data_IF_686940432219
#
_entry.id   IF_686940432219
#
_cell.length_a   1.000
_cell.length_b   1.000
_cell.length_c   1.000
_cell.angle_alpha   90.00
_cell.angle_beta   90.00
_cell.angle_gamma   90.00
#
_symmetry.space_group_name_H-M   'P 1'
#
loop_
_entity.id
_entity.type
_entity.pdbx_description
1 polymer ?
#
# COMPACT_ATOMS: atom_id res chain seq x y z
N UNK A 1 -4.00 20.83 -7.44
CA UNK A 1 -4.92 22.00 -7.27
C UNK A 1 -4.15 21.88 -5.45
N UNK A 2 -3.17 22.70 -5.29
CA UNK A 2 -2.45 22.81 -3.87
C UNK A 2 -3.33 23.39 -2.85
N UNK A 3 -3.65 23.02 -1.73
CA UNK A 3 -4.66 22.76 -0.66
C UNK A 3 -3.77 23.61 0.15
N UNK A 4 -4.32 25.08 0.16
CA UNK A 4 -3.05 25.50 1.73
C UNK A 4 -4.01 25.94 2.43
N UNK A 5 -3.87 25.52 4.05
CA UNK A 5 -4.69 26.01 5.57
C UNK A 5 -3.24 26.34 6.31
N UNK A 6 -4.05 27.53 6.98
CA UNK A 6 -3.17 28.01 8.25
C UNK A 6 -4.17 28.24 9.51
N UNK A 7 -3.03 28.22 10.55
CA UNK A 7 -4.11 26.92 11.66
C UNK A 7 -3.46 28.06 12.73
N UNK A 8 -4.51 28.79 13.59
CA UNK A 8 -3.85 29.46 14.98
C UNK A 8 -4.54 29.39 15.73
N UNK A 9 -5.40 28.21 16.04
CA UNK A 9 -5.78 27.82 17.10
C UNK A 9 -5.65 26.35 17.27
N UNK A 10 -5.49 25.49 18.21
CA UNK A 10 -5.70 23.92 18.89
C UNK A 10 -6.73 23.24 18.33
N UNK A 11 -8.10 23.78 18.14
CA UNK A 11 -8.85 23.00 18.33
C UNK A 11 -9.16 22.54 16.48
N UNK A 12 -9.04 23.02 15.66
CA UNK A 12 -9.29 23.06 14.20
C UNK A 12 -8.14 21.44 14.38
N UNK A 13 -7.05 21.83 14.72
CA UNK A 13 -6.57 20.84 14.73
C UNK A 13 -6.30 19.15 15.23
N UNK A 14 -6.99 19.29 16.30
CA UNK A 14 -7.50 18.02 17.11
C UNK A 14 -8.39 18.14 16.40
N UNK A 15 -9.28 18.05 15.22
CA UNK A 15 -10.37 18.06 14.72
C UNK A 15 -10.24 17.32 13.26
N UNK A 16 -10.35 15.55 13.40
CA UNK A 16 -9.17 15.04 12.88
C UNK A 16 -10.92 13.68 12.22
N UNK A 17 -11.60 13.36 13.13
CA UNK A 17 -13.19 13.11 12.49
C UNK A 17 -13.58 12.93 10.88
N UNK A 18 -13.28 13.90 10.05
CA UNK A 18 -14.00 14.55 9.27
C UNK A 18 -12.62 13.72 7.92
N UNK A 19 -13.40 13.09 7.11
CA UNK A 19 -12.59 11.80 5.99
C UNK A 19 -12.70 12.77 5.02
N UNK A 20 -13.02 13.97 4.41
CA UNK A 20 -12.89 15.09 3.76
C UNK A 20 -12.06 15.96 3.75
N UNK A 21 -11.77 16.03 5.02
CA UNK A 21 -10.65 17.08 5.45
C UNK A 21 -9.66 17.07 4.60
N UNK A 22 -9.12 17.90 3.82
CA UNK A 22 -7.94 17.39 3.37
C UNK A 22 -6.70 18.00 4.08
N UNK A 23 -6.43 18.52 4.91
CA UNK A 23 -5.49 18.47 6.32
C UNK A 23 -5.60 16.99 7.61
N UNK A 24 -6.34 16.04 7.29
CA UNK A 24 -6.25 15.01 7.94
C UNK A 24 -5.40 14.31 8.63
N UNK A 25 -4.27 13.63 7.29
CA UNK A 25 -3.17 13.29 7.31
C UNK A 25 -2.51 13.95 8.76
N UNK A 26 -2.28 15.26 8.14
CA UNK A 26 -1.41 16.62 9.06
C UNK A 26 -1.37 16.94 10.45
N UNK A 27 -3.07 16.63 10.33
CA UNK A 27 -3.61 16.73 11.70
C UNK A 27 -3.08 15.50 12.72
N UNK A 28 -3.34 14.32 11.60
CA UNK A 28 -3.27 13.06 12.72
C UNK A 28 -2.04 12.78 13.17
N UNK A 29 -1.27 13.59 12.39
CA UNK A 29 0.70 13.34 12.41
C UNK A 29 0.63 13.93 14.14
N UNK A 30 0.44 15.29 13.75
CA UNK A 30 0.67 15.66 15.14
C UNK A 30 0.02 15.95 16.44
N UNK A 31 -1.04 15.01 16.66
CA UNK A 31 -1.44 14.41 17.54
C UNK A 31 -1.08 12.89 17.81
N UNK A 32 -0.61 11.86 16.83
CA UNK A 32 0.28 10.56 16.61
C UNK A 32 1.92 10.94 17.13
N UNK A 33 2.34 12.24 16.81
CA UNK A 33 3.43 12.30 17.45
C UNK A 33 3.65 13.14 18.52
N UNK A 34 2.49 13.19 19.37
CA UNK A 34 2.73 13.79 20.68
C UNK A 34 3.23 15.52 20.22
N UNK A 35 2.75 16.23 19.46
CA UNK A 35 3.27 17.30 19.32
C UNK A 35 2.33 18.11 19.55
N UNK A 36 0.91 17.98 19.34
CA UNK A 36 -0.47 18.38 20.60
C UNK A 36 -1.02 17.51 21.00
N UNK A 37 -1.54 17.95 22.15
CA UNK A 37 -2.52 16.51 22.98
C UNK A 37 -3.67 16.42 21.81
N UNK A 38 -4.24 15.56 22.22
CA UNK A 38 -5.38 15.10 22.31
C UNK A 38 -6.94 16.00 22.38
N UNK A 39 -6.94 16.57 23.27
CA UNK A 39 -7.98 17.44 23.81
C UNK A 39 -6.83 18.61 25.01
N UNK A 40 -7.34 19.51 24.74
CA UNK A 40 -6.75 20.98 25.54
C UNK A 40 -5.87 21.13 25.17
N UNK A 41 -5.26 21.80 26.14
CA UNK A 41 -4.20 22.42 25.59
C UNK A 41 -4.00 24.15 25.55
N UNK A 42 -3.17 24.60 24.98
CA UNK A 42 -2.86 26.15 24.32
C UNK A 42 -1.74 26.19 23.25
N UNK A 43 -2.38 26.13 21.96
CA UNK A 43 -1.72 26.08 20.77
C UNK A 43 -0.03 27.05 21.15
N UNK A 44 -0.35 28.11 21.35
CA UNK A 44 0.43 29.82 21.47
C UNK A 44 1.67 29.19 22.18
N UNK A 45 0.96 28.57 23.29
CA UNK A 45 1.98 27.85 24.82
C UNK A 45 3.16 26.84 23.85
N UNK A 46 2.55 25.85 23.08
CA UNK A 46 3.37 25.08 22.46
C UNK A 46 3.86 25.54 21.77
N UNK A 47 3.90 26.40 21.24
CA UNK A 47 4.32 26.84 19.78
C UNK A 47 5.82 27.78 20.87
N UNK A 48 5.54 28.51 21.33
CA UNK A 48 6.78 29.01 22.64
C UNK A 48 7.72 28.05 22.62
N UNK A 49 7.23 26.94 23.00
CA UNK A 49 7.83 26.30 23.80
C UNK A 49 8.93 25.61 22.30
N UNK A 50 8.36 25.78 21.92
CA UNK A 50 9.17 24.86 20.19
C UNK A 50 10.04 25.86 19.78
N UNK A 51 9.95 27.06 20.14
CA UNK A 51 10.35 28.56 19.69
C UNK A 51 9.72 29.03 18.27
N UNK A 52 9.35 28.26 17.83
CA UNK A 52 8.44 29.12 16.43
C UNK A 52 7.14 27.67 15.90
N UNK A 53 6.35 28.33 14.81
CA UNK A 53 5.42 27.85 14.03
C UNK A 53 6.11 26.72 13.35
N UNK A 54 4.80 26.19 12.92
CA UNK A 54 5.37 24.80 11.70
C UNK A 54 5.11 25.16 10.45
N UNK A 55 5.51 24.31 9.63
CA UNK A 55 5.16 24.64 8.14
C UNK A 55 5.35 23.54 7.89
N UNK A 56 4.18 22.67 7.15
CA UNK A 56 4.41 21.39 6.49
C UNK A 56 3.86 21.14 4.95
N UNK A 57 4.68 20.20 4.49
CA UNK A 57 4.42 20.64 2.76
C UNK A 57 4.19 18.81 3.00
N UNK A 58 3.58 17.98 1.96
CA UNK A 58 3.06 16.66 1.77
C UNK A 58 2.63 16.42 0.61
N UNK A 59 3.30 15.87 -0.43
CA UNK A 59 2.58 15.69 -1.87
C UNK A 59 3.25 14.04 -1.88
N UNK A 60 2.87 13.59 -2.74
CA UNK A 60 3.17 12.08 -3.62
C UNK A 60 3.28 12.47 -5.14
N UNK A 61 4.81 12.28 -5.43
CA UNK A 61 4.81 12.52 -7.21
C UNK A 61 4.98 11.59 -7.63
N UNK A 62 4.42 11.47 -8.77
CA UNK A 62 4.41 10.44 -9.86
C UNK A 62 3.52 9.38 -9.54
N UNK A 63 2.59 9.37 -8.50
CA UNK A 63 1.66 7.94 -8.24
C UNK A 63 -0.14 9.15 -8.48
N UNK A 64 -0.43 8.30 -9.47
CA UNK A 64 -2.00 8.75 -9.18
C UNK A 64 -2.69 8.14 -7.75
N UNK A 65 -3.63 9.44 -7.35
CA UNK A 65 -5.04 9.04 -5.65
C UNK A 65 -5.35 7.93 -6.19
N UNK A 66 -4.98 6.76 -5.49
CA UNK A 66 -6.35 5.62 -5.51
C UNK A 66 -5.27 4.39 -6.28
N UNK A 67 -3.82 4.23 -6.23
CA UNK A 67 -2.49 3.66 -6.78
C UNK A 67 -3.36 2.21 -6.50
N UNK A 68 -3.51 1.96 -5.16
CA UNK A 68 -3.06 0.20 -4.39
C UNK A 68 -2.09 0.60 -4.17
N UNK A 69 -1.22 0.90 -4.24
CA UNK A 69 0.32 1.50 -4.13
C UNK A 69 0.61 1.52 -2.45
N UNK A 70 -0.44 1.32 -1.65
CA UNK A 70 -0.44 1.94 -0.28
C UNK A 70 -0.01 3.51 -0.18
N UNK A 71 0.10 4.55 -0.89
CA UNK A 71 0.46 5.59 -1.11
C UNK A 71 0.35 6.63 0.26
N UNK A 72 -1.07 6.37 0.78
CA UNK A 72 -1.69 6.94 2.09
C UNK A 72 -0.81 6.76 3.48
N UNK A 73 -0.30 5.91 3.20
CA UNK A 73 -0.14 4.82 4.70
C UNK A 73 1.52 5.35 4.13
N UNK A 74 2.33 5.09 3.42
CA UNK A 74 3.75 5.88 3.11
C UNK A 74 3.73 7.07 3.58
N UNK A 75 3.03 7.62 3.01
CA UNK A 75 2.48 9.56 2.94
C UNK A 75 2.75 9.73 4.68
N UNK A 76 1.96 8.73 5.28
CA UNK A 76 1.88 9.43 6.86
C UNK A 76 3.06 8.55 7.42
N UNK A 77 3.62 7.43 7.11
CA UNK A 77 5.02 7.16 7.42
C UNK A 77 6.08 8.19 7.45
N UNK A 78 6.41 9.23 6.07
CA UNK A 78 7.21 9.68 5.90
C UNK A 78 6.79 10.98 7.00
N UNK A 79 5.24 11.43 7.12
CA UNK A 79 5.31 12.76 7.72
C UNK A 79 5.93 12.34 9.54
N UNK A 80 5.41 11.15 9.90
CA UNK A 80 5.59 10.80 11.22
C UNK A 80 7.56 11.10 11.28
N UNK A 81 7.97 10.29 9.96
CA UNK A 81 9.55 10.51 10.33
C UNK A 81 9.92 12.05 9.89
N UNK A 82 9.44 12.91 8.95
CA UNK A 82 9.64 14.13 9.20
C UNK A 82 9.97 14.49 10.56
N UNK A 83 8.63 14.63 11.31
CA UNK A 83 8.17 15.52 12.71
C UNK A 83 9.48 14.93 13.51
N UNK A 84 9.74 13.43 13.96
CA UNK A 84 10.35 12.93 14.61
C UNK A 84 12.02 13.78 13.93
N UNK A 85 12.60 13.70 13.14
CA UNK A 85 13.64 14.47 12.71
C UNK A 85 13.93 15.98 12.92
N UNK A 86 12.66 16.31 12.22
CA UNK A 86 12.68 17.50 12.78
C UNK A 86 12.85 18.40 14.54
N UNK A 87 12.06 17.08 15.08
CA UNK A 87 12.42 17.42 16.96
C UNK A 87 13.62 16.93 17.48
N UNK A 88 14.19 16.27 16.67
CA UNK A 88 15.53 15.40 17.31
C UNK A 88 14.81 14.04 17.73
N UNK A 89 13.79 13.52 17.44
CA UNK A 89 13.46 12.51 18.68
C UNK A 89 13.75 11.20 18.07
N UNK A 90 14.70 10.54 17.96
CA UNK A 90 14.96 9.16 17.82
C UNK A 90 13.79 8.18 17.68
N UNK A 91 14.19 7.25 16.71
CA UNK A 91 13.17 6.22 16.37
C UNK A 91 13.30 5.08 16.01
N UNK A 92 12.96 4.23 15.87
CA UNK A 92 13.20 3.47 15.24
C UNK A 92 11.78 2.53 13.91
N UNK A 93 12.70 2.08 13.10
CA UNK A 93 11.02 1.36 11.85
C UNK A 93 9.59 0.87 12.60
N UNK A 94 10.10 -0.11 13.84
CA UNK A 94 8.98 -0.27 14.26
C UNK A 94 8.14 0.72 15.36
N UNK A 95 8.57 1.96 15.73
CA UNK A 95 7.97 3.49 15.78
C UNK A 95 7.44 3.68 15.51
N UNK A 96 7.79 3.95 14.13
CA UNK A 96 7.18 4.73 12.74
C UNK A 96 6.16 3.43 12.44
N UNK A 97 5.88 2.39 12.43
CA UNK A 97 4.70 1.29 12.13
C UNK A 97 3.75 1.39 12.69
N UNK A 98 4.09 2.00 14.24
CA UNK A 98 3.04 2.00 15.13
C UNK A 98 2.02 3.01 15.25
N UNK A 99 2.85 4.11 14.85
CA UNK A 99 2.48 5.30 14.82
C UNK A 99 1.97 5.78 13.59
N UNK A 100 2.17 5.06 12.42
CA UNK A 100 1.00 5.20 11.10
C UNK A 100 -0.16 4.78 11.72
N UNK A 101 -0.02 3.13 12.09
CA UNK A 101 -1.57 2.88 12.79
C UNK A 101 -2.22 3.10 13.57
N UNK A 102 -1.27 4.02 14.42
CA UNK A 102 -2.28 5.08 14.86
C UNK A 102 -2.80 6.26 14.66
N UNK A 103 -2.24 6.27 13.55
CA UNK A 103 -2.64 7.80 12.44
C UNK A 103 -3.49 7.54 12.04
N UNK A 104 -4.13 5.95 11.26
CA UNK A 104 -5.21 5.70 10.16
C UNK A 104 -6.13 5.33 11.47
N UNK A 105 -5.73 4.89 12.56
CA UNK A 105 -7.07 4.87 13.42
C UNK A 105 -7.53 6.54 13.93
N UNK A 106 -6.49 7.45 13.69
CA UNK A 106 -7.29 8.73 14.18
C UNK A 106 -8.33 9.53 13.01
N UNK A 107 -7.73 9.23 12.08
CA UNK A 107 -8.65 9.30 10.68
C UNK A 107 -9.64 9.00 10.31
N UNK A 108 -9.83 7.39 11.06
CA UNK A 108 -10.86 6.37 10.87
C UNK A 108 -11.09 5.90 9.46
N UNK A 109 -9.76 6.30 9.04
CA UNK A 109 -9.54 4.87 7.61
C UNK A 109 -9.10 3.57 7.83
N UNK A 110 -8.99 2.84 8.70
CA UNK A 110 -8.84 1.84 9.05
C UNK A 110 -7.68 1.00 8.23
N UNK A 111 -7.63 -0.11 8.04
CA UNK A 111 -6.45 -0.60 7.14
C UNK A 111 -6.00 -1.68 7.55
N UNK A 112 -4.68 -2.16 6.52
CA UNK A 112 -3.96 -3.29 6.73
C UNK A 112 -2.34 -2.87 7.66
N UNK A 113 -1.10 -3.45 8.07
CA UNK A 113 -0.28 -2.82 8.44
C UNK A 113 0.75 -2.83 7.53
N UNK A 114 0.14 -3.61 6.06
CA UNK A 114 1.51 -4.32 5.26
C UNK A 114 2.24 -3.22 4.35
N UNK A 115 1.22 -1.76 4.33
CA UNK A 115 1.76 -0.44 3.36
C UNK A 115 2.88 0.25 3.72
N UNK A 116 2.72 0.74 4.78
CA UNK A 116 3.67 1.51 5.95
C UNK A 116 4.66 0.37 6.12
N UNK A 117 4.51 -0.62 6.17
CA UNK A 117 6.30 -1.43 6.52
C UNK A 117 6.85 -1.72 5.19
N UNK A 118 5.68 -1.46 3.92
CA UNK A 118 5.65 -1.60 2.75
C UNK A 118 6.92 -0.63 2.49
N UNK A 119 6.51 1.08 2.94
CA UNK A 119 7.19 1.83 2.26
C UNK A 119 8.27 2.69 2.73
N UNK A 120 8.46 1.87 4.15
CA UNK A 120 9.83 2.33 4.87
C UNK A 120 11.32 1.50 5.04
N UNK A 121 10.37 0.65 4.74
CA UNK A 121 11.70 -0.84 4.89
C UNK A 121 11.51 -1.18 2.71
N UNK A 122 13.03 -0.96 2.88
CA UNK A 122 13.76 -0.82 1.41
C UNK A 122 13.75 -2.40 1.17
N UNK A 123 13.31 -2.60 -0.27
CA UNK A 123 13.59 -4.00 -0.68
C UNK A 123 12.45 -5.32 -0.86
N UNK A 124 12.69 -6.20 -1.17
CA UNK A 124 11.83 -6.94 -1.21
C UNK A 124 11.99 -8.02 0.38
N UNK A 125 10.92 -8.12 1.07
CA UNK A 125 10.69 -8.41 2.44
C UNK A 125 8.93 -9.27 2.33
N UNK A 126 9.80 -10.54 3.42
CA UNK A 126 8.90 -11.32 3.51
C UNK A 126 8.51 -10.73 5.25
N UNK A 127 7.05 -10.04 5.57
CA UNK A 127 6.42 -9.80 6.76
C UNK A 127 5.43 -10.93 7.46
N UNK A 128 5.68 -10.90 8.90
CA UNK A 128 4.58 -11.71 9.56
C UNK A 128 4.82 -10.73 11.16
N UNK A 129 3.48 -11.25 11.41
CA UNK A 129 2.94 -10.45 12.62
C UNK A 129 2.31 -12.15 13.75
N UNK A 130 2.07 -11.85 14.55
CA UNK A 130 2.03 -12.91 15.56
C UNK A 130 0.22 -12.47 16.06
N UNK A 131 -0.57 -13.59 16.42
CA UNK A 131 -2.04 -12.77 17.12
C UNK A 131 -1.93 -12.30 18.41
N UNK A 132 -2.19 -11.08 18.61
CA UNK A 132 -2.03 -10.26 19.58
C UNK A 132 -3.17 -9.05 19.99
N UNK A 133 -3.09 -8.13 20.84
CA UNK A 133 -3.51 -7.15 21.38
C UNK A 133 -2.62 -5.94 20.75
N UNK A 134 -1.48 -5.85 20.82
CA UNK A 134 0.04 -5.47 19.94
C UNK A 134 0.51 -6.30 19.05
N UNK A 135 0.44 -5.34 17.92
CA UNK A 135 1.25 -5.79 16.50
C UNK A 135 2.48 -5.84 16.42
N UNK A 136 3.06 -6.89 16.40
CA UNK A 136 4.39 -7.32 16.78
C UNK A 136 4.97 -7.68 15.53
N UNK A 137 5.34 -6.26 14.29
CA UNK A 137 5.59 -6.65 13.08
C UNK A 137 7.20 -7.35 13.36
N UNK A 138 7.20 -8.43 11.92
CA UNK A 138 8.67 -8.87 11.91
C UNK A 138 9.26 -8.78 10.61
N UNK A 139 10.03 -7.96 10.08
CA UNK A 139 10.40 -7.67 9.02
C UNK A 139 11.35 -8.72 8.62
N UNK A 140 11.53 -9.47 7.31
CA UNK A 140 12.74 -10.40 6.89
C UNK A 140 12.80 -9.64 5.54
N UNK A 141 14.43 -9.36 4.96
CA UNK A 141 14.51 -9.17 3.68
C UNK A 141 14.96 -10.80 3.32
N UNK A 142 14.59 -10.54 2.12
CA UNK A 142 14.69 -11.78 0.74
C UNK A 142 16.45 -11.44 0.59
N UNK A 143 16.78 -12.92 0.69
CA UNK A 143 18.55 -12.25 -0.28
C UNK A 143 18.23 -13.46 -1.48
N UNK A 144 18.12 -12.77 -2.20
CA UNK A 144 17.95 -13.22 -4.12
C UNK A 144 19.36 -12.69 -4.43
N UNK A 145 19.09 -14.25 -5.54
CA UNK A 145 21.07 -13.38 -6.58
C UNK A 145 20.19 -12.50 -7.55
N UNK A 146 21.52 -12.25 -7.68
CA UNK A 146 21.31 -10.77 -8.47
C UNK A 146 20.58 -11.22 -9.80
N UNK A 147 20.66 -12.64 -10.57
CA UNK A 147 20.45 -13.30 -11.62
C UNK A 147 19.06 -13.37 -11.66
N UNK A 148 18.22 -13.41 -9.96
CA UNK A 148 16.87 -13.39 -9.57
C UNK A 148 16.27 -11.72 -9.90
N UNK A 149 17.08 -10.88 -9.57
CA UNK A 149 17.12 -10.05 -9.54
C UNK A 149 16.67 -9.09 -11.03
N UNK A 150 17.40 -9.44 -11.62
CA UNK A 150 17.57 -9.09 -12.93
C UNK A 150 16.51 -9.85 -13.67
N UNK A 151 15.87 -10.87 -13.88
CA UNK A 151 15.06 -11.49 -14.45
C UNK A 151 14.02 -10.78 -13.92
N UNK A 152 13.35 -11.17 -12.30
CA UNK A 152 12.26 -10.02 -11.95
C UNK A 152 12.05 -8.27 -12.34
N UNK A 153 13.49 -8.01 -12.69
CA UNK A 153 13.46 -6.51 -13.51
C UNK A 153 13.01 -6.86 -14.63
N UNK A 154 13.45 -7.23 -15.86
CA UNK A 154 13.31 -7.72 -16.84
C UNK A 154 11.74 -8.24 -17.02
N UNK A 155 11.12 -8.96 -16.12
CA UNK A 155 10.06 -9.85 -16.68
C UNK A 155 8.44 -9.33 -15.51
N UNK A 156 8.44 -8.49 -14.02
CA UNK A 156 7.76 -7.70 -13.77
C UNK A 156 7.13 -6.39 -14.41
N UNK A 157 5.85 -6.40 -14.27
CA UNK A 157 5.19 -5.19 -15.25
C UNK A 157 4.06 -4.48 -14.27
N UNK A 158 3.97 -3.14 -14.57
CA UNK A 158 2.82 -2.97 -13.52
C UNK A 158 2.17 -2.11 -15.05
N UNK A 159 0.97 -2.50 -14.63
CA UNK A 159 -0.17 -1.80 -15.36
C UNK A 159 -1.25 -0.97 -14.76
N UNK A 160 -1.36 0.41 -15.02
CA UNK A 160 -1.81 1.15 -14.86
C UNK A 160 -3.70 1.10 -15.27
N UNK A 161 -4.72 1.02 -14.24
CA UNK A 161 -6.22 0.43 -14.91
C UNK A 161 -6.72 1.74 -15.45
N UNK A 162 -6.25 3.29 -15.32
CA UNK A 162 -7.26 4.05 -15.25
C UNK A 162 -8.24 4.58 -13.97
N UNK A 163 -8.75 3.41 -13.63
CA UNK A 163 -9.82 3.41 -12.63
C UNK A 163 -8.77 3.71 -11.23
N UNK A 164 -9.56 4.20 -10.25
CA UNK A 164 -9.45 4.39 -8.67
C UNK A 164 -10.41 4.17 -7.90
N UNK A 165 -10.17 2.93 -7.21
CA UNK A 165 -11.10 2.59 -6.09
C UNK A 165 -10.58 2.87 -4.39
N UNK A 166 -11.79 3.48 -3.95
CA UNK A 166 -11.48 4.05 -2.35
C UNK A 166 -12.17 1.99 -1.87
N UNK A 167 -11.45 1.72 -1.14
CA UNK A 167 -11.26 0.34 -0.11
C UNK A 167 -12.21 0.57 0.58
N UNK A 168 -12.30 1.56 1.29
CA UNK A 168 -13.31 1.79 2.47
C UNK A 168 -14.29 0.95 2.78
N UNK A 169 -15.33 0.08 2.02
CA UNK A 169 -16.32 -0.80 2.51
C UNK A 169 -15.72 -1.97 1.99
N UNK A 170 -14.51 -2.34 1.59
CA UNK A 170 -14.36 -3.80 1.05
C UNK A 170 -13.38 -4.37 2.70
N UNK A 171 -12.68 -3.54 3.59
CA UNK A 171 -12.17 -4.17 4.56
C UNK A 171 -13.48 -4.61 5.50
N UNK A 172 -14.10 -3.48 5.83
CA UNK A 172 -15.30 -4.05 6.65
C UNK A 172 -16.31 -5.31 6.40
N UNK A 173 -16.21 -5.77 4.87
CA UNK A 173 -17.04 -6.62 4.04
C UNK A 173 -15.87 -7.60 4.33
N UNK A 174 -14.63 -7.84 4.16
CA UNK A 174 -13.56 -8.92 4.48
C UNK A 174 -13.69 -9.04 6.15
N UNK A 175 -13.57 -7.96 6.69
CA UNK A 175 -13.08 -8.67 8.25
C UNK A 175 -14.67 -8.76 9.16
N UNK A 176 -16.01 -8.29 8.29
CA UNK A 176 -16.99 -9.12 8.81
C UNK A 176 -17.34 -10.88 8.55
N UNK A 177 -17.49 -11.09 7.22
CA UNK A 177 -16.95 -12.55 7.06
C UNK A 177 -15.80 -13.16 7.52
N UNK A 178 -14.63 -12.66 7.73
CA UNK A 178 -13.86 -13.44 8.97
C UNK A 178 -13.94 -13.71 10.52
N UNK A 179 -14.52 -12.56 10.81
CA UNK A 179 -15.67 -12.56 12.45
C UNK A 179 -16.82 -13.08 12.31
N UNK A 180 -17.80 -13.36 11.20
CA UNK A 180 -18.58 -14.22 11.29
C UNK A 180 -18.29 -15.44 10.98
N UNK A 181 -16.94 -16.46 10.80
CA UNK A 181 -16.40 -17.66 10.93
C UNK A 181 -17.02 -18.09 9.10
N UNK A 182 -17.12 -17.33 8.03
CA UNK A 182 -17.37 -17.61 7.25
C UNK A 182 -16.73 -18.97 6.33
N UNK A 183 -16.73 -19.84 6.52
CA UNK A 183 -15.83 -21.21 6.11
C UNK A 183 -14.86 -20.66 4.57
N UNK A 184 -15.76 -20.33 3.50
CA UNK A 184 -14.88 -19.88 2.01
C UNK A 184 -13.70 -18.92 2.67
N UNK A 185 -14.23 -17.59 3.34
CA UNK A 185 -13.45 -16.17 3.95
C UNK A 185 -12.12 -17.27 4.68
N UNK A 186 -12.52 -18.00 5.91
CA UNK A 186 -11.43 -18.03 6.39
C UNK A 186 -10.47 -19.04 6.08
N UNK A 187 -10.63 -20.10 4.62
CA UNK A 187 -9.97 -21.21 3.78
C UNK A 187 -9.32 -20.02 3.13
N UNK A 188 -9.72 -19.23 2.23
CA UNK A 188 -9.01 -18.12 1.43
C UNK A 188 -7.63 -17.35 1.98
N UNK A 189 -8.08 -16.85 3.24
CA UNK A 189 -7.15 -16.28 4.08
C UNK A 189 -6.05 -17.53 4.65
N UNK A 190 -6.28 -17.86 4.76
CA UNK A 190 -5.46 -19.46 5.82
C UNK A 190 -4.69 -19.69 4.44
N UNK A 191 -5.01 -19.79 2.69
CA UNK A 191 -4.39 -20.46 1.94
C UNK A 191 -3.54 -18.92 1.00
N UNK A 192 -3.84 -18.18 1.16
CA UNK A 192 -3.14 -16.65 1.53
C UNK A 192 -1.68 -16.87 2.10
N UNK A 193 -1.54 -17.00 3.66
CA UNK A 193 -0.73 -17.23 4.19
C UNK A 193 -0.09 -17.86 3.66
N UNK A 194 -0.34 -19.07 3.39
CA UNK A 194 0.57 -20.26 2.58
C UNK A 194 1.24 -19.94 1.56
N UNK A 195 0.60 -19.54 0.56
CA UNK A 195 1.05 -18.85 -0.47
C UNK A 195 2.14 -17.71 -0.51
N UNK A 196 1.80 -16.85 0.34
CA UNK A 196 2.55 -15.81 1.08
C UNK A 196 4.58 -16.88 1.06
N UNK A 197 4.13 -17.63 2.18
CA UNK A 197 5.36 -18.35 2.38
C UNK A 197 5.89 -18.95 1.53
N UNK A 198 5.24 -19.53 0.25
CA UNK A 198 5.98 -20.39 -0.33
C UNK A 198 6.64 -19.58 -1.74
N UNK A 199 5.89 -18.50 -2.04
CA UNK A 199 6.25 -17.08 -2.88
C UNK A 199 7.88 -16.89 -2.38
N UNK A 200 8.53 -16.94 -1.25
CA UNK A 200 9.32 -15.99 -0.63
C UNK A 200 10.07 -17.67 -0.84
N UNK A 201 10.12 -18.45 -0.82
CA UNK A 201 10.63 -19.75 -0.85
C UNK A 201 11.01 -19.87 -2.14
N UNK A 202 10.21 -19.86 -3.12
CA UNK A 202 10.53 -19.89 -4.43
C UNK A 202 11.70 -18.65 -4.68
N UNK A 203 11.14 -17.26 -5.03
CA UNK A 203 12.14 -16.29 -5.11
C UNK A 203 13.29 -16.78 -4.49
N UNK A 204 13.93 -17.17 -3.49
CA UNK A 204 14.66 -17.41 -2.77
C UNK A 204 15.59 -18.48 -3.47
N UNK A 205 15.14 -19.33 -3.95
CA UNK A 205 15.46 -20.27 -5.23
C UNK A 205 15.90 -19.59 -6.74
N UNK A 206 15.10 -18.70 -6.33
CA UNK A 206 15.28 -17.92 -8.30
C UNK A 206 14.45 -18.51 -9.24
N UNK A 207 13.52 -19.52 -8.87
CA UNK A 207 12.34 -20.03 -9.05
C UNK A 207 11.29 -18.73 -9.70
N UNK A 208 11.15 -17.80 -10.64
CA UNK A 208 10.53 -16.48 -11.16
C UNK A 208 9.00 -17.62 -11.54
N UNK A 209 9.32 -18.71 -12.22
CA UNK A 209 8.16 -19.28 -12.85
C UNK A 209 7.16 -19.44 -11.91
N UNK A 210 8.04 -20.80 -10.98
CA UNK A 210 6.74 -20.94 -9.93
C UNK A 210 5.85 -19.60 -9.11
N UNK A 211 6.82 -18.52 -8.78
CA UNK A 211 6.48 -17.43 -8.01
C UNK A 211 5.29 -16.40 -8.81
N UNK A 212 5.29 -16.80 -10.31
CA UNK A 212 4.59 -16.62 -10.59
C UNK A 212 3.11 -17.06 -11.04
N UNK A 213 3.22 -18.88 -10.88
CA UNK A 213 1.97 -19.55 -10.68
C UNK A 213 1.64 -19.45 -9.37
N UNK A 214 2.45 -18.94 -8.11
CA UNK A 214 1.97 -18.80 -7.01
C UNK A 214 0.93 -16.85 -7.20
N UNK A 215 1.27 -16.25 -7.59
CA UNK A 215 0.86 -15.25 -7.80
C UNK A 215 -0.55 -15.51 -8.74
N UNK A 216 -1.00 -16.23 -9.20
CA UNK A 216 -1.90 -16.59 -10.00
C UNK A 216 -3.03 -17.40 -9.13
N UNK A 217 -2.42 -17.97 -8.36
CA UNK A 217 -2.73 -18.95 -6.98
C UNK A 217 -3.58 -17.58 -6.18
N UNK A 218 -2.85 -17.18 -5.67
CA UNK A 218 -3.04 -15.35 -4.51
C UNK A 218 -4.47 -14.74 -5.62
N UNK A 219 -4.24 -14.74 -6.48
CA UNK A 219 -5.16 -13.59 -7.51
C UNK A 219 -7.02 -14.68 -6.98
N UNK A 220 -6.85 -15.63 -7.24
CA UNK A 220 -7.88 -17.03 -7.32
C UNK A 220 -8.24 -16.30 -5.73
N UNK A 221 -7.74 -16.66 -4.98
CA UNK A 221 -8.02 -16.66 -3.26
C UNK A 221 -8.34 -15.28 -3.01
N UNK A 222 -8.23 -13.83 -4.16
CA UNK A 222 -7.72 -12.74 -3.44
C UNK A 222 -9.86 -12.55 -4.14
N UNK A 223 -10.06 -12.87 -5.32
CA UNK A 223 -11.30 -12.93 -5.64
C UNK A 223 -12.74 -13.67 -4.71
N UNK A 224 -12.31 -14.99 -4.29
CA UNK A 224 -12.77 -15.58 -3.10
C UNK A 224 -13.21 -14.22 -1.77
N UNK A 225 -12.06 -13.67 -1.61
CA UNK A 225 -11.95 -13.15 -0.36
C UNK A 225 -12.68 -11.68 -1.07
N UNK A 226 -13.04 -11.28 -2.16
CA UNK A 226 -13.67 -10.41 -2.44
C UNK A 226 -14.39 -9.93 -3.73
N UNK A 227 -15.38 -10.23 -3.92
CA UNK A 227 -15.99 -10.43 -5.22
C UNK A 227 -15.70 -8.91 -6.16
N UNK A 228 -15.61 -7.72 -5.47
CA UNK A 228 -14.92 -6.28 -5.90
C UNK A 228 -13.52 -6.29 -6.22
N UNK A 229 -12.64 -7.25 -6.12
CA UNK A 229 -11.37 -7.51 -6.01
C UNK A 229 -10.81 -6.68 -7.96
N UNK A 230 -11.69 -7.24 -8.36
CA UNK A 230 -12.05 -7.39 -9.70
C UNK A 230 -13.57 -6.81 -10.61
N UNK A 231 -13.06 -6.25 -12.06
CA UNK A 231 -14.04 -5.90 -12.19
C UNK A 231 -14.01 -6.06 -13.69
N UNK A 232 -15.44 -5.38 -14.70
CA UNK A 232 -14.84 -5.72 -16.10
C UNK A 232 -14.11 -5.34 -17.09
N UNK A 233 -13.47 -3.94 -16.65
CA UNK A 233 -11.82 -3.48 -17.29
C UNK A 233 -10.83 -3.91 -17.13
N UNK A 234 -10.84 -4.36 -15.80
CA UNK A 234 -9.77 -5.90 -15.09
C UNK A 234 -9.39 -7.05 -15.86
N UNK A 235 -10.90 -7.43 -15.59
CA UNK A 235 -10.87 -8.67 -16.59
C UNK A 235 -10.36 -9.28 -18.10
N UNK A 236 -10.99 -7.57 -18.72
CA UNK A 236 -10.72 -7.40 -19.70
C UNK A 236 -9.00 -7.26 -20.25
N UNK A 237 -8.52 -6.40 -19.24
CA UNK A 237 -7.16 -6.59 -19.83
C UNK A 237 -6.28 -7.54 -19.50
N UNK A 238 -6.33 -8.20 -18.24
CA UNK A 238 -5.76 -9.46 -17.82
C UNK A 238 -6.19 -10.43 -19.02
N UNK A 239 -7.55 -10.69 -19.93
CA UNK A 239 -7.27 -11.42 -21.07
C UNK A 239 -7.13 -10.80 -22.05
N UNK A 240 -6.71 -9.85 -22.49
CA UNK A 240 -6.31 -8.73 -23.42
C UNK A 240 -4.25 -9.64 -23.79
N UNK A 241 -4.16 -9.85 -22.24
CA UNK A 241 -2.54 -10.45 -22.54
C UNK A 241 -2.45 -11.56 -21.80
N UNK A 242 -3.18 -12.24 -21.71
CA UNK A 242 -3.02 -13.46 -21.25
C UNK A 242 -2.21 -14.49 -21.85
N UNK A 243 -1.63 -14.43 -23.12
CA UNK A 243 -1.31 -15.32 -24.21
C UNK A 243 0.50 -14.77 -23.60
N UNK A 244 0.54 -13.24 -22.81
CA UNK A 244 2.01 -12.77 -22.78
C UNK A 244 2.40 -12.90 -21.47
N UNK A 245 1.62 -13.36 -20.44
CA UNK A 245 2.03 -13.02 -18.80
C UNK A 245 1.88 -14.46 -18.03
N UNK A 246 2.65 -14.96 -17.38
CA UNK A 246 2.99 -16.07 -16.69
C UNK A 246 2.05 -15.56 -15.35
N UNK A 247 2.49 -14.70 -14.53
CA UNK A 247 1.57 -14.19 -13.22
C UNK A 247 1.01 -13.21 -13.33
N UNK A 248 -0.38 -13.00 -12.94
CA UNK A 248 -0.77 -12.16 -12.47
C UNK A 248 -1.93 -11.55 -11.20
N UNK A 249 -1.73 -10.48 -10.47
CA UNK A 249 -2.49 -9.80 -9.17
C UNK A 249 -2.64 -8.41 -9.56
N UNK A 250 -3.70 -7.98 -8.34
CA UNK A 250 -4.13 -6.53 -8.55
C UNK A 250 -3.18 -6.05 -7.11
N UNK A 251 -2.55 -4.74 -7.26
CA UNK A 251 -2.06 -4.58 -6.18
C UNK A 251 -3.26 -3.68 -4.95
N UNK A 252 -2.43 -3.87 -3.78
CA UNK A 252 -3.35 -3.82 -2.79
C UNK A 252 -4.78 -4.15 -2.76
N UNK A 253 -6.17 -3.38 -2.26
CA UNK A 253 -7.35 -3.94 -2.16
C UNK A 253 -8.24 -4.71 -4.07
N UNK A 254 -7.55 -4.41 -4.68
CA UNK A 254 -7.86 -4.61 -5.44
C UNK A 254 -9.30 -3.36 -6.47
N UNK A 255 -9.99 -3.79 -7.50
CA UNK A 255 -11.17 -2.87 -8.20
C UNK A 255 -10.65 -1.93 -8.41
N UNK A 256 -9.46 -1.41 -8.90
CA UNK A 256 -8.95 -0.38 -9.60
C UNK A 256 -7.13 -0.38 -9.36
N UNK A 257 -6.59 0.64 -10.05
CA UNK A 257 -5.66 0.94 -9.49
C UNK A 257 -4.27 0.24 -10.39
N UNK A 258 -3.17 -0.09 -9.93
CA UNK A 258 -2.06 -0.95 -10.43
C UNK A 258 -2.35 -2.55 -10.54
N UNK A 259 -2.16 -3.32 -11.40
CA UNK A 259 -1.77 -4.47 -11.41
C UNK A 259 -0.39 -4.78 -11.55
N UNK A 260 0.06 -6.25 -11.65
CA UNK A 260 1.12 -6.35 -11.49
C UNK A 260 1.37 -7.72 -12.15
N UNK A 261 1.82 -8.01 -13.25
CA UNK A 261 2.17 -9.06 -14.19
C UNK A 261 3.69 -9.30 -14.10
N UNK A 262 3.95 -10.95 -14.36
CA UNK A 262 4.68 -11.62 -14.49
C UNK A 262 4.79 -11.74 -16.37
N UNK A 263 5.91 -11.47 -16.88
CA UNK A 263 5.97 -11.88 -18.32
C UNK A 263 6.06 -13.44 -18.76
N UNK A 264 5.70 -13.99 -19.48
CA UNK A 264 6.69 -15.52 -19.79
C UNK A 264 7.67 -15.07 -20.11
N UNK A 265 8.57 -15.82 -20.43
CA UNK A 265 10.17 -15.81 -21.09
C UNK A 265 9.96 -15.99 -22.64
N UNK A 266 11.12 -14.58 -22.68
CA UNK A 266 11.41 -14.17 -24.22
C UNK A 266 9.90 -13.12 -24.41
N UNK A 267 9.28 -12.93 -23.77
CA UNK A 267 8.02 -11.85 -23.69
C UNK A 267 8.73 -10.78 -23.11
N UNK A 268 8.84 -9.23 -23.84
CA UNK A 268 8.96 -8.24 -23.60
C UNK A 268 8.37 -7.09 -22.92
N UNK A 269 8.51 -5.93 -22.31
CA UNK A 269 7.86 -4.93 -21.73
C UNK A 269 7.35 -4.43 -23.12
N UNK A 270 8.09 -4.14 -24.04
CA UNK A 270 7.62 -3.87 -25.61
C UNK A 270 5.92 -4.20 -26.10
N UNK A 271 6.27 -5.88 -25.77
CA UNK A 271 4.88 -6.62 -26.83
C UNK A 271 3.50 -6.13 -25.87
N UNK A 272 3.69 -6.26 -24.44
CA UNK A 272 2.69 -5.44 -23.69
C UNK A 272 2.26 -4.43 -23.87
N UNK A 273 2.89 -3.48 -23.90
CA UNK A 273 2.76 -1.83 -23.87
C UNK A 273 1.97 -1.85 -25.38
N UNK A 274 2.63 -2.82 -26.42
CA UNK A 274 1.93 -2.27 -27.73
C UNK A 274 0.42 -3.18 -27.86
N UNK A 275 0.30 -4.55 -27.31
CA UNK A 275 -0.59 -4.67 -26.18
C UNK A 275 -1.87 -4.07 -26.45
N UNK A 276 -1.56 -3.59 -25.21
CA UNK A 276 -2.49 -2.61 -24.30
C UNK A 276 -2.77 -1.16 -25.44
N UNK A 277 -1.78 -0.27 -25.89
CA UNK A 277 -2.11 0.76 -26.86
C UNK A 277 -3.44 0.44 -27.99
N UNK A 278 -3.00 -0.84 -28.70
CA UNK A 278 -3.73 -1.55 -29.83
C UNK A 278 -5.60 -1.84 -29.67
N UNK A 279 -5.53 -2.57 -27.71
CA UNK A 279 -6.52 -3.06 -27.18
C UNK A 279 -7.51 -1.70 -26.79
N UNK A 280 -6.71 -0.64 -25.94
CA UNK A 280 -7.39 0.28 -25.31
C UNK A 280 -6.89 2.03 -25.61
N UNK A 281 -6.61 2.23 -26.78
CA UNK A 281 -6.05 2.97 -27.35
C UNK A 281 -6.72 4.63 -26.75
N UNK A 282 -7.95 4.71 -26.62
CA UNK A 282 -8.80 5.98 -25.93
C UNK A 282 -8.65 5.85 -24.22
N UNK A 283 -8.17 5.15 -23.65
CA UNK A 283 -8.39 4.92 -22.43
C UNK A 283 -7.09 5.49 -21.29
N UNK A 284 -7.04 5.38 -20.09
CA UNK A 284 -5.57 5.43 -19.65
C UNK A 284 -5.23 4.73 -18.84
N UNK A 285 -5.62 3.15 -19.62
CA UNK A 285 -5.04 1.89 -18.94
C UNK A 285 -3.17 2.26 -20.11
N UNK A 286 -2.44 2.01 -19.12
CA UNK A 286 -0.88 1.77 -19.89
C UNK A 286 -0.15 1.30 -18.78
N UNK A 287 1.24 1.08 -19.30
CA UNK A 287 2.19 0.19 -19.19
C UNK A 287 3.02 1.10 -17.78
N UNK A 288 3.34 0.80 -16.49
CA UNK A 288 4.32 2.03 -15.94
C UNK A 288 5.92 1.49 -15.84
N UNK A 289 6.71 2.00 -15.62
CA UNK A 289 8.01 1.53 -15.11
C UNK A 289 8.40 1.67 -14.23
N UNK A 290 8.55 0.24 -13.74
CA UNK A 290 9.34 0.03 -12.49
C UNK A 290 10.45 -0.99 -12.54
N UNK A 291 11.69 -0.79 -10.84
CA UNK A 291 13.01 -1.45 -11.38
C UNK A 291 12.27 -1.83 -9.23
N UNK A 292 12.88 -2.98 -9.44
CA UNK A 292 13.49 -3.46 -7.61
C UNK A 292 14.71 -2.95 -7.24
N UNK A 293 14.65 -2.45 -6.48
CA UNK A 293 16.22 -1.31 -5.97
C UNK A 293 16.49 -2.08 -4.45
#
# INVERSE_FOLDING_TARGET
MDTHGEFDSIEPLQATGDPYDPFALQKAALLACGIIPKNGGDLKTILERLGGGFIMHSEVTNVPKGSGLGTSSILSAACVKAIFEFMGIAHTDDDLYQHVLVMEQIMSTGGGWQDQVGGVTNGIKFITTAPGLEQKIKVSHLVLSQKTIDELNERLVLIYTGQRRLARNLLRDVIGRYIGNEPDSVFALNEIQKTAALMRFELERGNVDEFAELLNKHWELSKMIDSGSTNTLIDQIFASVDDLVAGKLVCGAGGGGFLQVILKNGVTKSDIRNRLKEVFEDSDVDMWNCSII
#
